data_IF_514522416022
#
_entry.id   IF_514522416022
#
_cell.length_a   1.000
_cell.length_b   1.000
_cell.length_c   1.000
_cell.angle_alpha   90.00
_cell.angle_beta   90.00
_cell.angle_gamma   90.00
#
_symmetry.space_group_name_H-M   'P 1'
#
loop_
_entity.id
_entity.type
_entity.pdbx_description
1 polymer ?
#
# COMPACT_ATOMS: atom_id res chain seq x y z
N UNK A 1 0.28 -1.54 62.03
CA UNK A 1 -0.95 -1.26 63.01
C UNK A 1 -1.17 0.08 63.69
N UNK A 2 -1.87 0.27 63.51
CA UNK A 2 -2.68 1.96 63.90
C UNK A 2 -2.00 2.30 66.00
N UNK A 3 -2.14 3.50 65.99
CA UNK A 3 -2.22 4.90 65.51
C UNK A 3 -1.35 6.09 66.77
N UNK A 4 -1.05 7.15 66.71
CA UNK A 4 -1.16 7.90 67.57
C UNK A 4 -0.32 7.88 69.21
N UNK A 5 -0.35 8.63 69.80
CA UNK A 5 -0.46 10.40 69.96
C UNK A 5 0.98 10.83 71.02
N UNK A 6 1.14 11.68 71.58
CA UNK A 6 0.89 13.13 71.54
C UNK A 6 1.14 14.37 71.09
N UNK A 7 1.48 15.20 71.79
CA UNK A 7 2.02 16.39 71.40
C UNK A 7 2.38 17.50 72.95
N UNK A 8 3.28 18.48 72.87
CA UNK A 8 3.68 18.97 74.05
C UNK A 8 3.66 20.61 73.49
N UNK A 9 3.12 21.88 74.09
CA UNK A 9 2.86 22.88 73.57
C UNK A 9 4.78 23.14 73.61
N UNK A 10 4.62 24.70 72.59
CA UNK A 10 5.08 26.24 73.20
C UNK A 10 4.63 26.86 71.90
N UNK A 11 4.45 27.65 72.29
CA UNK A 11 3.44 29.15 71.60
C UNK A 11 4.84 30.46 70.85
N UNK A 12 4.08 30.49 69.57
CA UNK A 12 4.95 31.80 68.68
C UNK A 12 3.41 32.59 68.17
N UNK A 13 3.42 33.80 68.71
CA UNK A 13 2.89 34.46 67.59
C UNK A 13 3.54 35.49 67.19
N UNK A 14 3.20 36.11 65.73
CA UNK A 14 2.29 37.58 65.30
C UNK A 14 1.77 37.75 64.57
N UNK A 15 1.53 38.74 64.40
CA UNK A 15 0.54 39.43 63.30
C UNK A 15 -0.19 39.01 61.88
N UNK A 16 -1.40 39.54 62.72
CA UNK A 16 -2.34 39.47 61.08
C UNK A 16 -1.57 40.77 60.12
N UNK A 17 -1.92 40.05 58.70
CA UNK A 17 -1.27 40.85 57.27
C UNK A 17 -2.20 40.69 56.25
N UNK A 18 -3.60 41.22 56.36
CA UNK A 18 -4.65 40.74 55.24
C UNK A 18 -3.77 41.47 53.68
N UNK A 19 -3.36 40.64 53.05
CA UNK A 19 -2.80 40.58 51.96
C UNK A 19 -4.29 40.27 50.37
N UNK A 20 -4.61 41.25 49.93
CA UNK A 20 -5.53 40.85 48.63
C UNK A 20 -5.35 39.52 47.56
N UNK A 21 -6.12 38.56 47.85
CA UNK A 21 -5.93 38.14 46.55
C UNK A 21 -6.18 38.53 45.13
N UNK A 22 -4.86 39.19 44.63
CA UNK A 22 -4.98 39.12 42.90
C UNK A 22 -4.27 38.07 42.51
N UNK A 23 -4.12 37.08 42.43
CA UNK A 23 -3.51 36.14 41.63
C UNK A 23 -4.20 36.41 40.03
N UNK A 24 -3.62 37.02 39.56
CA UNK A 24 -3.79 37.58 38.26
C UNK A 24 -3.42 35.76 37.30
N UNK A 25 -4.20 35.39 37.13
CA UNK A 25 -4.14 34.05 36.87
C UNK A 25 -3.74 34.67 35.05
N UNK A 26 -2.33 34.78 34.82
CA UNK A 26 -2.19 35.21 33.75
C UNK A 26 -2.09 34.22 32.76
N UNK A 27 -3.21 34.29 31.55
CA UNK A 27 -3.85 33.28 30.66
C UNK A 27 -2.94 33.05 29.36
N UNK A 28 -2.15 32.26 30.08
CA UNK A 28 -0.99 31.11 29.04
C UNK A 28 -1.87 30.81 28.17
N UNK A 29 -1.46 31.34 27.11
CA UNK A 29 -2.19 31.38 25.49
C UNK A 29 -1.68 29.87 25.58
N UNK A 30 -2.72 29.23 25.20
CA UNK A 30 -2.69 27.51 24.45
C UNK A 30 -2.22 27.77 23.14
N UNK A 31 -0.93 27.54 23.31
CA UNK A 31 -0.12 27.51 21.56
C UNK A 31 -1.15 26.37 20.95
N UNK A 32 -1.88 26.80 20.21
CA UNK A 32 -2.70 25.41 19.28
C UNK A 32 -1.27 24.68 18.45
N UNK A 33 -1.01 23.64 18.48
CA UNK A 33 -0.66 22.97 17.44
C UNK A 33 -1.25 21.74 16.54
N UNK A 34 -0.55 21.31 15.42
CA UNK A 34 -1.09 20.28 14.48
C UNK A 34 -0.41 19.22 15.62
N UNK A 35 -1.21 18.25 15.51
CA UNK A 35 -0.07 16.45 15.91
C UNK A 35 0.93 16.33 15.26
N UNK A 36 2.39 16.39 15.85
CA UNK A 36 3.40 15.86 15.56
C UNK A 36 4.06 15.05 14.25
N UNK A 37 2.99 13.91 14.51
CA UNK A 37 3.02 12.78 13.41
C UNK A 37 2.25 13.44 12.47
N UNK A 38 1.55 14.31 11.85
CA UNK A 38 1.33 14.98 10.70
C UNK A 38 2.39 15.93 10.23
N UNK A 39 3.38 16.34 10.73
CA UNK A 39 4.59 17.31 10.31
C UNK A 39 4.84 16.50 8.88
N UNK A 40 5.42 17.26 8.35
CA UNK A 40 6.10 17.28 6.56
C UNK A 40 5.26 17.73 5.96
N UNK A 41 5.98 17.24 4.70
CA UNK A 41 5.34 17.80 3.05
C UNK A 41 3.94 16.59 2.69
N UNK A 42 2.70 17.41 2.85
CA UNK A 42 1.54 17.06 2.07
C UNK A 42 1.15 17.33 0.26
N UNK A 43 0.75 16.44 -0.59
CA UNK A 43 -0.23 16.49 -1.79
C UNK A 43 -1.36 16.60 -1.83
N UNK A 44 -2.05 17.84 -2.56
CA UNK A 44 -3.05 17.86 -2.36
C UNK A 44 -3.56 18.38 -3.76
N UNK A 45 -4.50 17.48 -4.46
CA UNK A 45 -5.23 17.77 -5.77
C UNK A 45 -5.46 19.16 -6.21
N UNK A 46 -4.64 20.16 -7.36
CA UNK A 46 -5.33 21.81 -7.86
C UNK A 46 -4.15 22.31 -6.91
N UNK A 47 -3.54 22.05 -6.17
CA UNK A 47 -2.49 22.95 -4.96
C UNK A 47 -1.02 22.73 -5.47
N UNK A 48 -0.55 24.18 -6.10
CA UNK A 48 0.68 23.69 -6.85
C UNK A 48 1.89 23.76 -6.07
N UNK A 49 2.01 23.42 -4.46
CA UNK A 49 2.90 23.33 -4.05
C UNK A 49 2.68 22.39 -2.70
N UNK A 50 3.69 21.74 -2.23
CA UNK A 50 2.85 21.00 -1.03
C UNK A 50 2.81 21.81 0.20
N UNK A 51 2.08 21.36 1.29
CA UNK A 51 1.05 21.83 1.91
C UNK A 51 2.20 21.07 3.15
N UNK A 52 2.45 22.08 3.87
CA UNK A 52 3.90 21.70 4.74
C UNK A 52 2.58 21.77 6.33
N UNK A 53 3.26 20.95 6.73
CA UNK A 53 2.92 20.98 8.68
C UNK A 53 3.82 20.99 9.18
N UNK A 54 3.93 22.12 10.16
CA UNK A 54 5.09 22.57 11.35
C UNK A 54 4.42 22.75 12.55
N UNK A 55 4.44 22.25 13.32
CA UNK A 55 4.61 22.51 14.44
C UNK A 55 2.82 23.57 14.58
N UNK A 56 2.36 24.91 14.58
CA UNK A 56 1.31 25.54 14.60
C UNK A 56 0.78 26.00 13.30
N UNK A 57 1.62 25.57 12.60
CA UNK A 57 1.42 25.86 10.57
C UNK A 57 1.01 25.44 9.86
N UNK A 58 0.10 25.58 8.65
CA UNK A 58 -0.44 24.31 8.11
C UNK A 58 -0.03 25.91 6.77
N UNK A 59 0.68 25.86 5.45
CA UNK A 59 1.64 26.40 4.94
C UNK A 59 0.68 27.22 3.98
N UNK A 60 -0.87 26.50 3.64
CA UNK A 60 -1.43 26.87 2.69
C UNK A 60 -3.05 27.63 3.32
N UNK A 61 -3.23 27.60 4.36
CA UNK A 61 -4.36 27.67 5.18
C UNK A 61 -3.59 29.22 6.27
N UNK A 62 -2.68 28.94 7.01
CA UNK A 62 -2.36 29.75 7.77
C UNK A 62 -1.98 29.25 8.94
N UNK A 63 -2.01 29.87 10.59
CA UNK A 63 -1.55 29.25 11.50
C UNK A 63 -2.79 29.09 12.38
N UNK A 64 -2.50 27.88 13.22
CA UNK A 64 -3.53 27.82 14.55
C UNK A 64 -3.62 28.24 15.45
N UNK A 65 -5.01 28.64 16.14
CA UNK A 65 -4.91 29.81 17.33
C UNK A 65 -5.96 28.93 18.40
N UNK A 66 -6.69 27.84 17.96
CA UNK A 66 -7.55 27.08 19.09
C UNK A 66 -8.08 25.72 18.67
N UNK A 67 -7.83 24.54 19.34
CA UNK A 67 -8.48 23.25 18.96
C UNK A 67 -9.38 22.49 20.24
N UNK A 68 -10.39 21.89 18.58
CA UNK A 68 -11.40 20.47 19.88
C UNK A 68 -11.36 19.69 19.33
N UNK A 69 -10.73 18.42 19.88
CA UNK A 69 -10.13 17.24 19.11
C UNK A 69 -9.94 17.36 17.73
N UNK A 70 -11.03 17.02 17.18
CA UNK A 70 -10.30 17.05 15.63
C UNK A 70 -10.60 18.48 14.91
N UNK A 71 -10.75 19.39 15.11
CA UNK A 71 -11.02 21.04 14.51
C UNK A 71 -10.02 21.85 14.96
N UNK A 72 -9.82 22.90 14.16
CA UNK A 72 -8.69 23.54 14.54
C UNK A 72 -9.17 25.22 13.42
N UNK A 73 -9.07 26.24 14.47
CA UNK A 73 -9.29 27.79 14.22
C UNK A 73 -8.08 27.83 13.42
N UNK A 74 -8.02 28.33 12.40
CA UNK A 74 -6.82 28.92 11.40
C UNK A 74 -7.65 29.84 10.72
N UNK A 75 -6.28 30.66 11.47
CA UNK A 75 -5.99 32.20 10.79
C UNK A 75 -4.76 32.72 9.75
N UNK A 76 -5.35 33.20 8.44
CA UNK A 76 -4.22 33.17 7.74
C UNK A 76 -3.93 34.46 8.43
N UNK A 77 -2.27 34.79 8.65
CA UNK A 77 -1.33 35.99 8.93
C UNK A 77 -1.32 36.88 8.04
N UNK A 78 -1.86 36.43 6.68
CA UNK A 78 -1.69 37.82 5.34
C UNK A 78 -3.04 38.38 5.38
N UNK A 79 -4.52 37.82 6.23
CA UNK A 79 -5.88 38.47 5.45
C UNK A 79 -6.32 37.97 6.58
N UNK A 80 -6.94 38.81 7.22
CA UNK A 80 -7.60 38.75 8.51
C UNK A 80 -8.88 37.84 8.30
N UNK A 81 -8.49 36.58 8.27
CA UNK A 81 -9.39 35.85 7.59
C UNK A 81 -9.46 34.50 9.00
N UNK A 82 -10.76 33.94 9.43
CA UNK A 82 -10.73 32.78 9.96
C UNK A 82 -11.40 31.91 9.56
N UNK A 83 -10.84 30.38 9.90
CA UNK A 83 -11.69 29.25 9.36
C UNK A 83 -11.59 28.24 10.23
N UNK A 84 -12.89 27.22 9.97
CA UNK A 84 -12.22 26.13 11.22
C UNK A 84 -11.95 25.36 10.07
N UNK A 85 -11.56 24.29 10.25
CA UNK A 85 -10.72 23.08 9.34
C UNK A 85 -11.06 21.99 10.46
N UNK A 86 -11.74 21.41 10.13
CA UNK A 86 -11.80 19.59 10.75
C UNK A 86 -10.95 18.98 10.05
N UNK A 87 -10.00 17.75 11.13
CA UNK A 87 -8.87 17.23 10.21
C UNK A 87 -8.99 15.62 10.29
N UNK A 88 -9.24 14.78 9.77
CA UNK A 88 -9.30 13.26 9.84
C UNK A 88 -8.48 12.60 9.83
N UNK A 89 -7.25 11.79 10.63
CA UNK A 89 -6.54 10.94 9.94
C UNK A 89 -7.55 9.90 10.10
N UNK A 90 -7.21 9.25 8.58
CA UNK A 90 -7.45 7.90 8.06
C UNK A 90 -6.36 7.03 8.21
N UNK A 91 -5.11 7.18 7.87
CA UNK A 91 -4.07 6.64 7.50
C UNK A 91 -2.76 7.88 7.97
N UNK A 92 -1.79 7.46 8.42
CA UNK A 92 -0.28 8.26 8.90
C UNK A 92 0.40 8.79 7.73
N UNK A 93 -0.43 8.23 6.72
CA UNK A 93 0.06 9.16 4.68
C UNK A 93 -1.31 9.66 4.47
N UNK A 94 -2.46 9.70 4.80
CA UNK A 94 -3.80 10.47 4.63
C UNK A 94 -4.58 10.67 5.39
N UNK A 95 -4.48 12.63 5.40
CA UNK A 95 -5.54 13.21 5.85
C UNK A 95 -6.66 13.57 4.96
N UNK A 96 -7.98 13.45 5.54
CA UNK A 96 -9.11 14.12 5.10
C UNK A 96 -9.24 15.28 5.48
N UNK A 97 -9.98 16.21 5.49
CA UNK A 97 -10.25 17.50 5.80
C UNK A 97 -11.64 18.68 5.41
N UNK A 98 -12.76 18.74 6.34
CA UNK A 98 -13.19 19.58 5.38
C UNK A 98 -12.88 21.05 6.28
N UNK A 99 -13.10 22.39 5.67
CA UNK A 99 -13.08 23.79 6.12
C UNK A 99 -14.49 24.83 5.87
N UNK A 100 -14.40 25.92 6.34
CA UNK A 100 -14.98 27.11 6.33
C UNK A 100 -14.70 27.47 4.97
N UNK A 101 -15.64 28.78 4.58
CA UNK A 101 -15.59 29.86 3.75
C UNK A 101 -14.52 30.95 5.25
N UNK A 102 -13.65 31.97 4.47
CA UNK A 102 -13.17 32.75 5.11
C UNK A 102 -14.52 33.68 5.90
N UNK A 103 -14.13 33.87 7.36
CA UNK A 103 -15.13 34.57 8.17
C UNK A 103 -14.29 35.52 9.14
N UNK A 104 -15.15 36.44 9.87
CA UNK A 104 -14.65 37.48 10.42
C UNK A 104 -14.12 36.44 12.42
N UNK A 105 -13.13 36.92 12.92
CA UNK A 105 -13.06 36.46 14.24
C UNK A 105 -14.33 36.34 14.73
N UNK A 106 -14.63 34.73 15.37
CA UNK A 106 -15.51 34.14 16.76
C UNK A 106 -14.85 33.25 17.04
N UNK A 107 -15.88 32.64 17.92
CA UNK A 107 -15.34 31.28 18.28
C UNK A 107 -15.13 30.20 17.46
N UNK A 108 -14.26 28.99 18.21
CA UNK A 108 -14.16 27.64 16.98
C UNK A 108 -15.01 26.77 16.76
N UNK A 109 -16.03 26.30 17.49
CA UNK A 109 -17.69 26.26 17.66
C UNK A 109 -18.40 26.71 16.57
N UNK A 110 -18.26 28.31 17.30
CA UNK A 110 -19.67 29.45 15.97
C UNK A 110 -18.93 28.99 14.51
N UNK A 111 -17.91 28.87 13.83
CA UNK A 111 -17.37 28.70 12.76
C UNK A 111 -17.37 27.07 12.28
N UNK A 112 -17.55 26.02 13.12
CA UNK A 112 -17.33 24.58 12.42
C UNK A 112 -18.85 24.24 12.47
N UNK A 113 -19.88 25.23 12.98
CA UNK A 113 -21.16 25.41 12.89
C UNK A 113 -21.68 25.44 11.19
N UNK A 114 -20.95 26.21 10.41
CA UNK A 114 -21.28 26.32 9.16
C UNK A 114 -20.31 25.63 7.95
N UNK A 115 -19.98 24.31 8.58
CA UNK A 115 -19.54 23.11 8.15
C UNK A 115 -20.50 21.80 7.97
N UNK A 116 -21.00 22.19 6.75
CA UNK A 116 -22.71 21.56 5.96
C UNK A 116 -21.79 20.22 6.31
N UNK A 117 -22.97 19.09 6.13
CA UNK A 117 -22.54 17.93 5.55
C UNK A 117 -22.07 17.34 4.27
N UNK A 118 -22.78 18.06 3.29
CA UNK A 118 -22.77 18.39 2.05
C UNK A 118 -21.08 19.26 1.56
N UNK A 119 -20.44 19.68 2.58
CA UNK A 119 -19.27 20.55 2.26
C UNK A 119 -18.19 19.45 1.68
N UNK A 120 -17.21 20.47 0.81
CA UNK A 120 -16.59 19.56 0.29
C UNK A 120 -15.26 18.85 1.08
N UNK A 121 -14.95 16.95 0.59
CA UNK A 121 -13.81 17.17 1.36
C UNK A 121 -12.54 16.94 0.65
N UNK A 122 -11.48 17.24 1.05
CA UNK A 122 -10.27 17.82 0.59
C UNK A 122 -9.56 16.24 1.01
N UNK A 123 -8.88 15.46 0.27
CA UNK A 123 -7.77 14.30 0.67
C UNK A 123 -6.61 15.29 0.49
N UNK A 124 -5.38 15.09 1.56
CA UNK A 124 -4.17 14.65 1.28
C UNK A 124 -3.06 13.79 1.55
N UNK A 125 -2.30 13.51 1.13
CA UNK A 125 -1.15 12.57 0.75
C UNK A 125 -0.31 12.66 1.54
N UNK A 126 0.54 12.29 2.26
CA UNK A 126 1.94 12.50 2.96
C UNK A 126 2.46 12.18 1.13
N UNK A 127 3.91 13.39 0.78
CA UNK A 127 4.57 12.81 -0.26
C UNK A 127 5.84 12.21 0.09
N UNK A 128 6.49 11.91 1.29
CA UNK A 128 7.34 10.81 1.72
C UNK A 128 6.56 10.47 2.50
N UNK A 129 5.64 9.53 1.89
CA UNK A 129 4.38 8.29 2.65
C UNK A 129 5.66 7.01 2.56
N UNK A 130 5.13 6.31 3.81
CA UNK A 130 5.87 4.74 3.70
C UNK A 130 5.23 3.81 2.91
N UNK A 131 5.36 3.27 2.55
CA UNK A 131 4.42 2.31 1.61
C UNK A 131 3.89 1.27 2.61
N UNK A 132 2.81 0.79 2.42
CA UNK A 132 2.39 -0.20 3.14
C UNK A 132 2.01 -1.60 2.37
N UNK A 133 2.00 -2.63 2.49
CA UNK A 133 1.76 -4.08 1.98
C UNK A 133 0.05 -3.67 1.12
N UNK A 134 0.26 -4.72 0.36
CA UNK A 134 -0.93 -4.38 -0.86
C UNK A 134 -2.10 -5.29 -0.43
N UNK A 135 -3.14 -5.38 -0.49
CA UNK A 135 -4.75 -5.89 0.24
C UNK A 135 -4.92 -7.40 -1.23
N UNK A 136 -4.42 -7.30 -1.87
CA UNK A 136 -4.44 -8.13 -2.82
C UNK A 136 -3.51 -9.15 -3.21
N UNK A 137 -3.40 -10.12 -2.64
CA UNK A 137 -2.43 -11.23 -2.19
C UNK A 137 -2.41 -12.26 -3.01
N UNK A 138 -1.82 -12.49 -4.32
CA UNK A 138 -2.26 -13.60 -5.42
C UNK A 138 -1.64 -13.33 -6.67
N UNK A 139 -1.74 -14.15 -7.79
CA UNK A 139 -1.51 -13.51 -9.01
C UNK A 139 -3.03 -13.58 -9.36
N UNK A 140 -4.05 -12.55 -10.27
CA UNK A 140 -5.05 -12.33 -10.34
C UNK A 140 -4.96 -12.18 -11.75
N UNK A 141 -6.34 -12.52 -12.30
CA UNK A 141 -6.87 -12.14 -14.14
C UNK A 141 -8.30 -10.99 -13.78
N UNK A 142 -8.14 -9.87 -14.37
CA UNK A 142 -9.23 -9.04 -14.36
C UNK A 142 -9.32 -8.82 -15.40
N UNK A 143 -11.48 -8.59 -15.13
CA UNK A 143 -11.81 -7.55 -16.38
C UNK A 143 -11.82 -6.65 -15.77
N UNK A 144 -11.87 -5.55 -16.86
CA UNK A 144 -12.09 -3.82 -16.29
C UNK A 144 -13.06 -3.23 -17.08
N UNK A 145 -13.87 -1.71 -16.84
CA UNK A 145 -14.69 -1.37 -17.29
C UNK A 145 -13.91 0.73 -17.24
N UNK A 146 -13.71 0.94 -18.13
CA UNK A 146 -13.76 2.86 -18.24
C UNK A 146 -14.84 3.59 -18.62
N UNK A 147 -16.04 3.01 -18.00
CA UNK A 147 -17.29 3.81 -18.95
C UNK A 147 -17.95 3.84 -19.89
N UNK A 148 -17.00 2.99 -20.80
CA UNK A 148 -17.52 2.66 -21.87
C UNK A 148 -17.95 1.05 -22.21
N UNK A 149 -17.81 0.16 -21.83
CA UNK A 149 -17.96 -1.19 -21.72
C UNK A 149 -16.91 -2.11 -21.14
N UNK A 150 -17.52 -3.07 -20.67
CA UNK A 150 -16.09 -3.70 -19.83
C UNK A 150 -15.57 -5.16 -21.10
N UNK A 151 -13.90 -4.79 -20.69
CA UNK A 151 -12.87 -5.26 -21.59
C UNK A 151 -12.99 -6.61 -20.92
N UNK A 152 -13.05 -7.70 -21.78
CA UNK A 152 -13.47 -9.22 -20.93
C UNK A 152 -12.70 -10.44 -21.28
N UNK A 153 -11.85 -10.01 -22.54
CA UNK A 153 -11.19 -10.78 -23.71
C UNK A 153 -10.42 -9.82 -24.94
N UNK A 154 -8.78 -10.17 -24.44
CA UNK A 154 -8.33 -10.77 -23.84
C UNK A 154 -8.06 -10.44 -22.39
N UNK A 155 -8.27 -11.56 -21.29
CA UNK A 155 -8.15 -11.00 -20.01
C UNK A 155 -6.99 -10.28 -19.76
N UNK A 156 -6.90 -9.31 -18.75
CA UNK A 156 -5.98 -8.46 -17.87
C UNK A 156 -5.28 -9.35 -16.47
N UNK A 157 -3.95 -9.01 -16.64
CA UNK A 157 -3.11 -9.66 -15.31
C UNK A 157 -2.90 -8.58 -13.86
N UNK A 158 -3.07 -9.39 -12.62
CA UNK A 158 -2.47 -8.34 -11.59
C UNK A 158 -1.13 -9.05 -11.03
N UNK A 159 -0.05 -8.49 -10.79
CA UNK A 159 1.26 -9.63 -10.02
C UNK A 159 1.90 -8.89 -9.10
N UNK A 160 1.73 -9.91 -8.00
CA UNK A 160 2.55 -8.96 -7.26
C UNK A 160 4.15 -9.07 -7.43
N UNK A 161 4.49 -7.82 -7.31
CA UNK A 161 6.12 -7.74 -7.40
C UNK A 161 6.84 -8.36 -5.90
N UNK A 162 8.72 -8.61 -6.23
CA UNK A 162 9.31 -8.71 -4.76
C UNK A 162 9.14 -7.86 -3.44
N UNK A 163 8.42 -6.78 -3.70
CA UNK A 163 8.29 -5.53 -2.66
C UNK A 163 6.31 -5.85 -2.96
N UNK A 164 5.78 -6.28 -0.97
CA UNK A 164 4.60 -7.10 -0.54
C UNK A 164 4.14 -5.62 -0.81
N UNK A 165 4.16 -4.42 -1.15
CA UNK A 165 4.13 -2.80 -1.31
C UNK A 165 3.83 -2.55 -3.13
N UNK A 166 3.79 -3.38 -3.93
CA UNK A 166 3.98 -3.03 -5.29
C UNK A 166 3.17 -3.82 -5.98
N UNK A 167 2.43 -3.50 -6.73
CA UNK A 167 1.86 -4.60 -7.65
C UNK A 167 1.76 -4.31 -9.12
N UNK A 168 1.84 -4.86 -10.22
CA UNK A 168 2.20 -4.29 -11.76
C UNK A 168 0.40 -5.35 -11.98
N UNK A 169 0.14 -4.36 -12.96
CA UNK A 169 -1.22 -4.40 -13.75
C UNK A 169 -1.19 -4.01 -15.23
N UNK A 170 -1.33 -5.26 -15.82
CA UNK A 170 -0.93 -5.76 -17.24
C UNK A 170 -2.55 -5.59 -18.31
N UNK A 171 -2.82 -4.33 -18.01
CA UNK A 171 -4.04 -4.31 -19.10
C UNK A 171 -4.16 -4.55 -20.06
N UNK A 172 -5.05 -5.46 -20.88
CA UNK A 172 -4.88 -5.39 -22.44
C UNK A 172 -5.93 -4.77 -22.87
N UNK A 173 -5.87 -4.48 -24.36
CA UNK A 173 -6.98 -3.96 -25.28
C UNK A 173 -7.87 -4.98 -25.63
N UNK A 174 -9.67 -4.79 -25.45
CA UNK A 174 -10.37 -5.57 -25.94
C UNK A 174 -10.95 -4.97 -27.64
N UNK A 175 -11.15 -6.04 -28.25
CA UNK A 175 -12.35 -5.91 -29.25
C UNK A 175 -13.46 -4.88 -28.89
N UNK A 176 -13.80 -4.02 -29.91
CA UNK A 176 -14.78 -3.49 -30.17
C UNK A 176 -15.92 -2.82 -28.65
N UNK A 177 -14.38 -2.26 -27.75
CA UNK A 177 -14.17 -1.56 -26.50
C UNK A 177 -13.61 -0.53 -26.29
N UNK A 178 -14.33 0.60 -26.72
CA UNK A 178 -13.64 2.11 -26.81
C UNK A 178 -13.07 2.48 -25.11
N UNK A 179 -11.89 3.17 -25.35
CA UNK A 179 -10.82 3.09 -24.85
C UNK A 179 -10.50 2.02 -23.52
N UNK A 180 -10.60 0.96 -24.37
CA UNK A 180 -9.43 0.01 -23.60
C UNK A 180 -8.44 -0.08 -24.66
N UNK A 181 -7.10 -0.52 -23.59
CA UNK A 181 -5.83 0.21 -23.97
C UNK A 181 -4.82 -1.05 -23.18
N UNK A 182 -3.86 -1.69 -24.46
CA UNK A 182 -2.73 -2.58 -23.93
C UNK A 182 -1.86 -1.80 -22.88
N UNK A 183 -1.72 -1.32 -21.53
CA UNK A 183 -0.66 -0.68 -20.82
C UNK A 183 -0.20 -1.68 -19.54
N UNK A 184 0.89 -1.01 -19.49
CA UNK A 184 1.66 -1.72 -18.23
C UNK A 184 1.30 -0.25 -17.21
N UNK A 185 0.61 -0.63 -15.79
CA UNK A 185 0.55 0.11 -14.64
C UNK A 185 1.03 -0.54 -13.54
N UNK A 186 2.08 0.40 -12.62
CA UNK A 186 2.73 -0.16 -11.68
C UNK A 186 1.63 0.21 -9.94
N UNK A 187 1.47 -0.10 -9.36
CA UNK A 187 0.82 0.59 -8.37
C UNK A 187 1.45 0.17 -6.96
N UNK A 188 2.12 1.42 -6.27
CA UNK A 188 2.83 1.22 -5.37
C UNK A 188 1.61 1.52 -4.03
N UNK A 189 0.97 0.84 -2.77
CA UNK A 189 0.30 0.77 -2.10
C UNK A 189 1.23 1.77 -0.99
N UNK A 190 0.29 2.84 -0.42
CA UNK A 190 0.45 4.04 0.61
C UNK A 190 0.19 4.05 1.50
N UNK A 191 -1.56 3.38 1.85
CA UNK A 191 -2.08 3.55 3.10
C UNK A 191 -3.49 2.32 2.33
N UNK A 192 -3.72 1.66 3.79
CA UNK A 192 -5.03 0.77 3.70
C UNK A 192 -5.94 1.15 4.98
N UNK A 193 -7.71 1.09 4.67
CA UNK A 193 -7.85 1.25 6.02
C UNK A 193 -9.40 1.07 5.61
N UNK A 194 -10.31 0.58 6.86
CA UNK A 194 -11.65 0.16 6.24
C UNK A 194 -12.77 1.21 7.38
N UNK A 195 -14.07 1.22 6.57
CA UNK A 195 -14.79 2.40 6.87
C UNK A 195 -16.29 1.72 6.54
N UNK A 196 -16.72 1.63 7.78
CA UNK A 196 -18.07 1.02 7.81
C UNK A 196 -18.11 -0.42 6.73
N UNK A 197 -18.57 -0.45 5.66
CA UNK A 197 -18.91 -1.74 4.96
C UNK A 197 -17.40 -2.04 4.34
N UNK A 198 -16.88 -0.76 3.76
CA UNK A 198 -16.22 -0.79 2.51
C UNK A 198 -14.93 -0.63 2.95
N UNK A 199 -13.50 -1.09 2.25
CA UNK A 199 -12.46 -0.86 2.23
C UNK A 199 -11.59 -0.03 1.38
N UNK A 200 -10.76 0.77 1.87
CA UNK A 200 -10.07 1.83 1.19
C UNK A 200 -8.59 1.54 1.16
N UNK A 201 -7.80 1.79 -0.53
CA UNK A 201 -6.52 1.82 -0.97
C UNK A 201 -6.42 3.04 -1.36
N UNK A 202 -5.27 3.90 -0.91
CA UNK A 202 -4.92 4.58 -1.08
C UNK A 202 -2.83 4.33 -2.29
N UNK A 203 -3.00 4.46 -3.38
CA UNK A 203 -1.99 4.19 -3.82
C UNK A 203 -1.19 5.30 -5.20
N UNK A 204 -0.02 4.82 -5.42
CA UNK A 204 0.99 6.08 -6.22
C UNK A 204 0.68 4.86 -7.68
N UNK A 205 0.19 5.11 -8.85
CA UNK A 205 0.09 4.71 -10.27
C UNK A 205 1.42 5.27 -11.26
N UNK A 206 2.06 4.27 -11.51
CA UNK A 206 3.69 4.93 -12.38
C UNK A 206 3.07 4.10 -13.55
N UNK A 207 3.04 4.78 -14.92
CA UNK A 207 2.98 4.75 -16.00
C UNK A 207 3.83 5.72 -16.41
N UNK A 208 3.99 5.52 -18.20
CA UNK A 208 4.99 6.21 -18.70
C UNK A 208 4.22 7.64 -19.09
N UNK A 209 2.84 7.80 -19.08
CA UNK A 209 2.47 9.22 -19.12
C UNK A 209 2.12 10.00 -17.71
N UNK A 210 2.23 9.59 -16.84
CA UNK A 210 2.47 9.92 -15.16
C UNK A 210 3.46 10.72 -14.89
N UNK A 211 3.30 12.24 -15.16
CA UNK A 211 4.12 13.23 -14.94
C UNK A 211 4.65 14.13 -13.21
N UNK A 212 3.10 14.17 -13.17
CA UNK A 212 3.07 14.60 -11.82
C UNK A 212 2.25 13.72 -10.42
N UNK A 213 2.19 14.33 -9.06
CA UNK A 213 1.27 13.99 -8.57
C UNK A 213 -0.26 13.77 -8.87
N UNK A 214 -0.93 14.66 -9.26
CA UNK A 214 -2.07 14.44 -9.79
C UNK A 214 -2.38 13.65 -10.46
N UNK A 215 -1.19 12.90 -11.41
CA UNK A 215 -1.39 11.77 -12.33
C UNK A 215 -1.32 10.54 -11.47
N UNK A 216 -0.72 10.54 -10.63
CA UNK A 216 0.03 9.59 -9.52
C UNK A 216 -0.79 9.02 -8.73
N UNK A 217 -1.39 9.77 -7.79
CA UNK A 217 -2.25 9.49 -6.93
C UNK A 217 -3.48 9.04 -7.14
N UNK A 218 -3.90 7.84 -6.67
CA UNK A 218 -5.29 7.23 -6.73
C UNK A 218 -5.74 6.83 -5.46
N UNK A 219 -7.18 6.93 -5.55
CA UNK A 219 -7.69 6.30 -4.55
C UNK A 219 -8.47 5.00 -4.95
N UNK A 220 -8.70 3.98 -4.08
CA UNK A 220 -9.44 2.73 -4.79
C UNK A 220 -10.56 2.21 -3.29
N UNK A 221 -11.82 1.76 -3.30
CA UNK A 221 -12.57 1.06 -2.91
C UNK A 221 -12.71 -0.13 -3.10
N UNK A 222 -12.16 -1.42 -2.48
CA UNK A 222 -12.53 -2.50 -2.99
C UNK A 222 -13.18 -3.10 -1.47
N UNK A 223 -14.10 -4.84 -1.95
CA UNK A 223 -14.37 -5.68 -1.45
C UNK A 223 -14.43 -6.03 -1.59
N UNK A 224 -14.37 -7.96 -0.73
CA UNK A 224 -14.76 -9.47 -0.95
C UNK A 224 -15.39 -9.58 -1.65
N UNK A 225 -15.64 -10.40 -2.48
CA UNK A 225 -17.00 -11.42 -3.26
C UNK A 225 -17.86 -11.69 -2.02
N UNK A 226 -19.12 -11.52 -2.10
CA UNK A 226 -19.40 -11.83 -0.95
C UNK A 226 -20.36 -12.86 -0.82
N UNK A 227 -21.01 -13.46 -2.57
CA UNK A 227 -22.14 -14.46 -2.58
C UNK A 227 -21.66 -15.43 -2.97
N UNK A 228 -22.29 -16.37 -2.54
CA UNK A 228 -21.51 -17.68 -2.89
C UNK A 228 -21.91 -18.38 -4.48
N UNK A 229 -22.32 -17.77 -5.18
CA UNK A 229 -22.38 -17.55 -6.96
C UNK A 229 -21.37 -16.67 -7.52
N UNK A 230 -20.53 -15.51 -6.58
CA UNK A 230 -19.42 -14.44 -7.26
C UNK A 230 -18.22 -15.85 -7.39
N UNK A 231 -18.28 -16.43 -5.73
CA UNK A 231 -16.97 -17.19 -5.41
C UNK A 231 -17.03 -18.80 -6.39
N UNK A 232 -18.00 -18.79 -6.74
CA UNK A 232 -18.51 -20.16 -7.93
C UNK A 232 -18.14 -19.80 -9.26
N UNK A 233 -17.96 -18.68 -9.72
CA UNK A 233 -17.36 -17.86 -10.86
C UNK A 233 -15.91 -17.04 -10.53
N UNK A 234 -15.16 -17.42 -9.25
CA UNK A 234 -14.25 -17.41 -9.31
C UNK A 234 -13.35 -15.91 -8.44
N UNK A 235 -14.04 -15.10 -8.88
CA UNK A 235 -14.25 -13.41 -8.56
C UNK A 235 -13.75 -13.81 -6.67
N UNK A 236 -13.14 -13.04 -6.63
CA UNK A 236 -12.29 -12.40 -5.03
C UNK A 236 -12.82 -11.19 -4.47
N UNK A 237 -12.70 -10.27 -5.58
CA UNK A 237 -12.47 -9.04 -5.04
C UNK A 237 -13.41 -7.76 -6.35
N UNK A 238 -13.85 -6.89 -5.79
CA UNK A 238 -14.46 -5.81 -6.66
C UNK A 238 -13.41 -4.82 -5.98
N UNK A 239 -12.90 -3.89 -7.18
CA UNK A 239 -12.34 -2.76 -6.57
C UNK A 239 -12.67 -1.69 -8.02
N UNK A 240 -13.32 -0.55 -7.32
CA UNK A 240 -13.37 0.94 -8.09
C UNK A 240 -12.41 1.51 -7.97
N UNK A 241 -12.18 2.39 -8.30
CA UNK A 241 -10.83 3.76 -8.99
C UNK A 241 -11.09 5.00 -9.09
N UNK A 242 -10.55 5.54 -8.36
CA UNK A 242 -10.78 7.54 -8.57
C UNK A 242 -10.34 8.00 -10.45
N UNK A 243 -11.09 8.98 -10.94
CA UNK A 243 -10.28 9.46 -12.00
C UNK A 243 -9.12 10.31 -11.82
N UNK A 244 -9.27 11.10 -10.71
CA UNK A 244 -8.07 12.08 -9.81
C UNK A 244 -7.37 11.68 -9.17
N UNK A 245 -6.38 12.49 -8.83
CA UNK A 245 -6.21 12.38 -7.26
C UNK A 245 -6.95 13.03 -6.10
N UNK A 246 -8.77 12.53 -5.89
CA UNK A 246 -9.35 12.50 -4.95
C UNK A 246 -9.91 11.66 -4.61
N UNK A 247 -10.02 11.13 -3.50
CA UNK A 247 -10.65 9.95 -2.99
C UNK A 247 -12.56 10.31 -3.29
N UNK A 248 -12.63 11.42 -4.00
CA UNK A 248 -14.59 11.86 -3.80
C UNK A 248 -15.51 11.10 -4.92
N UNK A 249 -16.20 11.02 -5.05
CA UNK A 249 -17.23 10.04 -5.99
C UNK A 249 -16.92 8.65 -5.97
N UNK A 250 -16.22 8.24 -4.57
CA UNK A 250 -15.71 6.89 -4.62
C UNK A 250 -16.73 6.04 -3.81
N UNK A 251 -17.85 5.84 -4.00
CA UNK A 251 -18.43 5.26 -2.54
C UNK A 251 -18.90 4.02 -2.53
N UNK A 252 -18.55 3.14 -3.85
CA UNK A 252 -18.72 1.86 -3.84
C UNK A 252 -17.76 1.01 -4.47
N UNK A 253 -17.40 -0.12 -4.50
CA UNK A 253 -16.88 -1.13 -5.29
C UNK A 253 -16.97 -1.01 -6.44
N UNK A 254 -18.26 -1.01 -6.93
CA UNK A 254 -18.98 -1.22 -7.77
C UNK A 254 -18.91 0.75 -9.10
N UNK A 255 -18.56 1.47 -8.50
CA UNK A 255 -19.38 2.99 -8.72
C UNK A 255 -17.65 3.41 -8.65
N UNK A 256 -17.02 4.02 -9.58
CA UNK A 256 -15.55 4.81 -10.25
C UNK A 256 -15.51 4.96 -11.40
N UNK A 257 -14.10 5.78 -11.83
CA UNK A 257 -14.02 6.18 -12.72
C UNK A 257 -13.51 4.97 -13.65
N UNK A 258 -12.91 3.74 -12.89
CA UNK A 258 -12.24 2.66 -13.62
C UNK A 258 -13.17 1.64 -12.11
N UNK A 259 -13.49 0.87 -12.92
CA UNK A 259 -14.14 -0.61 -12.20
C UNK A 259 -13.43 -1.86 -12.41
N UNK A 260 -12.93 -2.62 -11.68
CA UNK A 260 -12.17 -4.21 -11.74
C UNK A 260 -12.76 -5.14 -11.07
N UNK A 261 -12.69 -6.08 -11.81
CA UNK A 261 -13.08 -7.30 -11.60
C UNK A 261 -11.79 -8.29 -11.41
N UNK A 262 -11.35 -8.56 -9.61
CA UNK A 262 -10.51 -9.39 -9.64
C UNK A 262 -11.05 -11.18 -9.69
N UNK A 263 -10.40 -11.52 -10.25
CA UNK A 263 -10.39 -13.02 -10.32
C UNK A 263 -9.19 -14.02 -10.21
N UNK A 264 -9.19 -14.30 -9.06
CA UNK A 264 -8.22 -15.49 -8.37
C UNK A 264 -8.27 -16.01 -9.62
N UNK A 265 -6.58 -16.33 -9.90
CA UNK A 265 -6.20 -17.52 -11.55
C UNK A 265 -6.49 -18.91 -10.55
N UNK A 266 -7.20 -19.66 -11.18
CA UNK A 266 -6.85 -21.41 -10.32
C UNK A 266 -5.25 -21.69 -10.57
N UNK A 267 -4.72 -21.45 -9.51
CA UNK A 267 -2.98 -22.30 -9.39
C UNK A 267 -3.27 -23.91 -10.35
N UNK A 268 -2.69 -23.74 -11.74
CA UNK A 268 -2.59 -25.17 -11.96
C UNK A 268 -2.24 -26.21 -10.67
N UNK A 269 -2.95 -27.07 -10.27
CA UNK A 269 -2.47 -27.89 -8.56
C UNK A 269 -1.73 -29.31 -8.81
N UNK A 270 -1.00 -28.61 -7.79
CA UNK A 270 0.07 -29.78 -7.72
C UNK A 270 1.28 -29.02 -8.26
N UNK A 271 1.48 -28.13 -9.05
CA UNK A 271 3.09 -27.55 -9.30
C UNK A 271 3.43 -27.33 -8.33
N UNK A 272 4.76 -28.51 -7.16
CA UNK A 272 5.03 -28.11 -6.62
C UNK A 272 6.70 -28.26 -6.37
N UNK A 273 7.92 -27.99 -6.01
CA UNK A 273 8.90 -28.24 -5.66
C UNK A 273 9.22 -29.53 -4.93
N UNK A 274 9.67 -30.47 -5.59
CA UNK A 274 9.94 -31.70 -4.71
C UNK A 274 9.88 -31.63 -3.45
N UNK A 275 9.53 -32.71 -2.59
CA UNK A 275 9.76 -32.59 -1.58
C UNK A 275 11.31 -32.59 -0.94
N UNK A 276 12.27 -33.43 -1.56
CA UNK A 276 13.62 -33.31 -1.13
C UNK A 276 14.43 -32.82 -1.77
N UNK A 277 13.65 -31.63 -2.00
CA UNK A 277 14.34 -29.94 -2.73
C UNK A 277 14.18 -29.24 -1.65
N UNK A 278 12.90 -28.78 -1.48
CA UNK A 278 12.05 -28.21 -0.82
C UNK A 278 12.13 -28.59 0.70
N UNK A 279 12.16 -29.84 1.30
CA UNK A 279 12.04 -30.38 2.48
C UNK A 279 13.03 -30.01 3.35
N UNK A 280 14.57 -29.37 3.11
CA UNK A 280 15.27 -28.68 3.79
C UNK A 280 15.02 -27.08 3.93
N UNK A 281 14.32 -26.14 3.53
CA UNK A 281 13.46 -25.14 3.29
C UNK A 281 14.56 -24.20 3.07
N UNK A 282 15.84 -24.41 3.24
CA UNK A 282 16.72 -23.29 2.91
C UNK A 282 17.87 -24.39 2.18
N UNK A 283 18.85 -23.41 1.22
CA UNK A 283 19.63 -23.80 0.17
C UNK A 283 20.76 -22.54 0.27
N UNK A 284 22.04 -23.05 0.38
CA UNK A 284 23.16 -21.80 -0.17
C UNK A 284 24.18 -21.89 -1.64
N UNK A 285 24.57 -21.61 -1.66
CA UNK A 285 25.63 -21.50 -2.40
C UNK A 285 27.08 -21.95 -1.88
N UNK A 286 27.99 -22.68 -2.80
CA UNK A 286 29.02 -23.25 -2.52
C UNK A 286 29.81 -21.91 -1.07
N UNK A 287 29.70 -20.58 -2.26
CA UNK A 287 30.53 -19.44 -1.74
C UNK A 287 29.71 -18.68 -0.04
N UNK A 288 29.01 -18.83 -0.70
CA UNK A 288 27.37 -18.53 0.78
C UNK A 288 27.13 -16.81 -0.55
N UNK A 289 26.97 -16.71 -1.58
CA UNK A 289 26.83 -15.34 -2.04
C UNK A 289 25.29 -15.57 -2.34
N UNK A 290 24.72 -16.53 -2.76
CA UNK A 290 23.56 -16.42 -3.51
C UNK A 290 22.20 -17.55 -1.81
N UNK A 291 21.45 -17.29 -1.28
CA UNK A 291 20.40 -18.19 -0.80
C UNK A 291 18.99 -18.50 -1.59
N UNK A 292 18.78 -19.73 -1.61
CA UNK A 292 17.32 -20.12 -1.97
C UNK A 292 16.84 -20.54 -0.82
N UNK A 293 15.84 -20.19 -0.27
CA UNK A 293 14.48 -20.55 0.48
C UNK A 293 12.85 -20.81 -0.02
N UNK A 294 12.38 -21.67 0.26
CA UNK A 294 11.12 -22.46 -0.20
C UNK A 294 10.39 -22.15 0.64
N UNK A 295 8.65 -21.45 -0.07
CA UNK A 295 7.76 -20.97 1.13
C UNK A 295 6.70 -21.83 0.43
N UNK A 296 5.62 -21.05 1.52
CA UNK A 296 4.42 -21.44 0.65
C UNK A 296 3.84 -23.12 0.33
N UNK A 297 3.93 -23.80 1.17
CA UNK A 297 3.52 -25.38 1.11
C UNK A 297 4.53 -25.88 0.28
N UNK A 298 5.78 -25.51 -0.45
CA UNK A 298 6.64 -26.05 -1.53
C UNK A 298 6.23 -25.21 -3.04
N UNK A 299 5.63 -24.39 -3.04
CA UNK A 299 4.99 -23.97 -4.32
C UNK A 299 5.83 -22.37 -4.66
N UNK A 300 6.95 -22.38 -3.82
CA UNK A 300 7.39 -20.61 -4.39
C UNK A 300 8.90 -21.01 -3.59
N UNK A 301 9.67 -20.68 -4.73
CA UNK A 301 11.08 -20.60 -4.13
C UNK A 301 11.02 -19.01 -4.29
N UNK A 302 11.94 -18.59 -3.16
CA UNK A 302 12.91 -17.42 -3.03
C UNK A 302 14.37 -17.11 -2.94
N UNK A 303 15.16 -16.61 -3.78
CA UNK A 303 16.73 -16.53 -4.28
C UNK A 303 16.84 -15.00 -3.69
N UNK A 304 17.56 -14.86 -3.01
CA UNK A 304 18.09 -13.70 -2.64
C UNK A 304 20.08 -13.71 -2.97
N UNK A 305 20.93 -12.51 -2.45
CA UNK A 305 21.91 -12.21 -2.66
C UNK A 305 22.30 -11.33 -1.58
N UNK A 306 23.56 -11.15 -0.90
CA UNK A 306 24.22 -10.53 0.15
C UNK A 306 23.89 -8.53 -0.43
N UNK A 307 23.92 -8.50 -1.95
CA UNK A 307 23.81 -7.16 -2.25
C UNK A 307 22.85 -6.57 -2.77
N UNK A 308 21.38 -7.64 -1.62
CA UNK A 308 20.14 -7.33 -1.64
C UNK A 308 19.28 -7.79 -2.88
N UNK A 309 20.05 -8.15 -4.15
CA UNK A 309 18.75 -8.75 -4.88
C UNK A 309 17.90 -9.37 -4.52
N UNK A 310 17.00 -9.55 -5.03
CA UNK A 310 15.70 -10.88 -4.56
C UNK A 310 14.55 -11.05 -6.15
N UNK A 311 14.89 -12.64 -6.16
CA UNK A 311 13.77 -12.79 -7.12
C UNK A 311 12.68 -13.89 -6.31
N UNK A 312 11.48 -13.90 -6.81
CA UNK A 312 10.44 -14.80 -6.64
C UNK A 312 9.97 -15.75 -7.73
N UNK A 313 10.25 -17.08 -7.53
CA UNK A 313 9.84 -17.82 -8.75
C UNK A 313 8.37 -18.79 -7.75
N UNK A 314 7.69 -19.16 -9.02
CA UNK A 314 6.54 -19.87 -8.49
C UNK A 314 6.39 -20.81 -9.65
N UNK A 315 6.02 -22.59 -8.61
CA UNK A 315 6.20 -23.12 -10.17
C UNK A 315 5.01 -23.56 -10.96
N UNK A 316 4.91 -23.52 -12.55
CA UNK A 316 3.96 -23.23 -13.42
C UNK A 316 3.80 -25.01 -13.95
N UNK A 317 4.82 -25.66 -14.29
CA UNK A 317 4.60 -27.11 -14.87
C UNK A 317 6.03 -27.83 -14.49
N UNK A 318 5.72 -28.85 -13.68
CA UNK A 318 6.84 -29.66 -13.94
C UNK A 318 7.18 -30.93 -14.96
N UNK A 319 7.87 -30.65 -15.91
CA UNK A 319 8.35 -31.41 -16.92
C UNK A 319 8.75 -32.46 -16.60
N UNK A 320 8.14 -33.61 -17.35
CA UNK A 320 9.12 -35.21 -17.02
C UNK A 320 10.31 -35.61 -17.31
N UNK A 321 10.84 -35.86 -16.67
CA UNK A 321 12.61 -36.56 -16.60
C UNK A 321 13.00 -38.19 -16.64
N UNK A 322 13.60 -38.26 -17.27
CA UNK A 322 14.31 -39.39 -17.63
C UNK A 322 15.42 -39.80 -16.26
N UNK A 323 15.18 -39.20 -15.15
CA UNK A 323 15.91 -39.56 -14.05
C UNK A 323 16.09 -39.17 -12.78
N UNK A 324 15.15 -39.61 -11.94
CA UNK A 324 14.10 -39.98 -11.05
C UNK A 324 15.05 -39.00 -9.57
N UNK A 325 16.52 -39.00 -10.01
CA UNK A 325 16.94 -37.74 -9.26
C UNK A 325 17.20 -36.20 -10.03
N UNK A 326 16.56 -36.40 -10.50
CA UNK A 326 16.39 -35.01 -11.29
C UNK A 326 14.75 -34.23 -11.74
N UNK A 327 14.60 -33.01 -11.24
CA UNK A 327 13.44 -32.27 -11.73
C UNK A 327 13.44 -31.03 -12.72
N UNK A 328 12.93 -31.01 -13.59
CA UNK A 328 12.81 -29.82 -14.39
C UNK A 328 11.28 -29.39 -14.32
N UNK A 329 11.71 -28.02 -14.39
CA UNK A 329 10.57 -27.23 -13.58
C UNK A 329 10.53 -26.17 -14.98
N UNK A 330 9.04 -25.54 -15.67
CA UNK A 330 8.60 -24.52 -16.22
C UNK A 330 8.44 -23.81 -14.79
N UNK A 331 8.56 -22.56 -14.35
CA UNK A 331 8.53 -21.63 -13.46
C UNK A 331 8.37 -20.16 -13.80
N UNK A 332 7.44 -19.67 -13.26
CA UNK A 332 7.53 -17.94 -13.36
C UNK A 332 7.77 -17.48 -12.13
N UNK A 333 9.25 -16.56 -13.09
CA UNK A 333 9.56 -15.00 -11.95
C UNK A 333 8.89 -13.90 -11.92
N UNK A 334 9.15 -13.47 -10.71
CA UNK A 334 9.66 -11.96 -10.55
C UNK A 334 10.66 -11.89 -10.11
N UNK A 335 11.31 -10.01 -10.29
CA UNK A 335 12.28 -9.73 -9.64
C UNK A 335 11.67 -7.82 -10.10
N UNK A 336 11.74 -7.59 -8.81
CA UNK A 336 11.55 -6.16 -8.84
C UNK A 336 9.70 -6.09 -9.29
N UNK A 337 9.56 -5.14 -10.38
CA UNK A 337 8.12 -5.41 -10.77
C UNK A 337 8.49 -5.90 -11.87
N UNK A 338 9.17 -6.58 -12.73
CA UNK A 338 9.63 -7.67 -13.74
C UNK A 338 9.63 -8.98 -13.47
N UNK A 339 8.37 -9.58 -14.66
CA UNK A 339 8.15 -11.13 -14.81
C UNK A 339 8.54 -11.69 -16.19
N UNK A 340 7.91 -13.16 -16.10
CA UNK A 340 8.38 -14.21 -17.21
C UNK A 340 8.47 -14.99 -16.63
N UNK A 341 8.72 -15.83 -17.71
CA UNK A 341 9.11 -17.26 -17.57
C UNK A 341 10.45 -18.07 -17.78
N UNK A 342 10.94 -19.09 -16.81
CA UNK A 342 12.46 -19.45 -16.95
C UNK A 342 11.77 -21.16 -16.65
N UNK A 343 12.68 -22.15 -17.56
CA UNK A 343 12.95 -23.23 -17.24
C UNK A 343 14.39 -23.60 -15.70
N UNK A 344 14.07 -24.26 -14.95
CA UNK A 344 15.19 -24.97 -13.60
C UNK A 344 15.11 -26.24 -14.30
N UNK A 345 16.35 -26.79 -14.27
CA UNK A 345 16.71 -28.09 -13.92
C UNK A 345 17.60 -28.20 -12.47
N UNK A 346 16.60 -28.99 -11.48
CA UNK A 346 17.42 -29.28 -10.10
C UNK A 346 17.80 -30.77 -10.50
N UNK A 347 19.12 -31.48 -9.88
CA UNK A 347 19.65 -32.61 -9.87
C UNK A 347 20.20 -33.06 -8.49
N UNK A 348 19.62 -34.02 -8.36
CA UNK A 348 20.72 -34.20 -6.65
C UNK A 348 20.91 -35.30 -6.44
N UNK A 349 22.28 -34.68 -6.11
CA UNK A 349 23.90 -35.50 -6.02
C UNK A 349 23.59 -36.30 -5.13
N UNK A 350 23.77 -35.45 -3.86
CA UNK A 350 23.52 -36.20 -2.45
C UNK A 350 21.56 -35.55 -1.13
N UNK A 351 21.85 -36.11 -0.36
CA UNK A 351 21.27 -35.32 0.58
C UNK A 351 21.21 -33.95 0.82
N UNK A 352 21.91 -33.83 1.15
CA UNK A 352 22.62 -32.50 1.25
C UNK A 352 23.26 -31.82 0.51
N UNK A 353 23.42 -32.31 -1.19
CA UNK A 353 23.79 -31.78 -2.55
C UNK A 353 23.12 -31.71 -3.47
N UNK A 354 22.87 -30.33 -3.72
CA UNK A 354 21.73 -29.91 -5.23
C UNK A 354 22.46 -29.49 -6.23
N UNK A 355 22.63 -30.13 -7.54
CA UNK A 355 22.94 -28.83 -8.47
C UNK A 355 21.90 -28.17 -9.15
N UNK A 356 21.56 -26.99 -9.57
CA UNK A 356 20.82 -26.10 -10.38
C UNK A 356 21.38 -25.60 -12.01
N UNK A 357 20.62 -25.66 -13.07
CA UNK A 357 20.65 -25.33 -14.33
C UNK A 357 19.82 -24.36 -14.23
N UNK A 358 19.57 -23.21 -14.22
CA UNK A 358 18.35 -22.07 -15.01
C UNK A 358 18.65 -21.62 -16.48
N UNK A 359 17.61 -21.74 -16.80
CA UNK A 359 17.88 -21.01 -18.22
C UNK A 359 17.70 -19.42 -18.73
N UNK A 360 17.45 -19.26 -19.99
CA UNK A 360 17.32 -18.03 -20.32
C UNK A 360 15.66 -17.37 -20.26
N UNK A 361 15.40 -16.31 -19.97
CA UNK A 361 14.09 -15.19 -19.25
C UNK A 361 13.47 -15.36 -20.71
N UNK A 362 11.99 -15.98 -20.84
CA UNK A 362 11.25 -15.16 -21.39
C UNK A 362 10.01 -14.75 -21.24
N UNK A 363 9.47 -14.01 -21.99
CA UNK A 363 7.84 -13.61 -21.78
C UNK A 363 6.81 -14.32 -21.84
N UNK A 364 7.46 -15.98 -22.50
CA UNK A 364 6.25 -17.11 -23.36
C UNK A 364 6.34 -18.33 -22.43
N UNK A 365 5.38 -18.99 -21.75
CA UNK A 365 5.70 -19.88 -20.99
C UNK A 365 5.54 -21.38 -21.56
N UNK A 366 6.08 -21.23 -23.02
CA UNK A 366 6.20 -22.36 -24.18
C UNK A 366 7.39 -22.37 -24.35
N UNK A 367 7.83 -21.19 -24.75
CA UNK A 367 9.18 -20.95 -25.03
C UNK A 367 10.90 -21.33 -24.02
N UNK A 368 9.72 -21.10 -22.56
CA UNK A 368 10.96 -21.16 -21.63
C UNK A 368 11.60 -22.34 -21.19
N UNK A 369 11.45 -23.54 -21.78
CA UNK A 369 11.79 -24.93 -21.86
C UNK A 369 12.67 -25.56 -23.11
N UNK A 370 12.25 -24.74 -23.69
CA UNK A 370 12.49 -25.01 -25.39
C UNK A 370 14.60 -24.86 -25.60
N UNK A 371 14.64 -25.33 -26.39
CA UNK A 371 16.24 -24.99 -26.90
C UNK A 371 16.86 -24.14 -26.87
N UNK A 372 16.35 -22.83 -27.67
CA UNK A 372 16.96 -22.21 -27.70
C UNK A 372 17.08 -21.14 -25.90
N UNK A 373 16.23 -20.97 -25.31
CA UNK A 373 15.89 -20.60 -23.60
C UNK A 373 16.38 -22.12 -22.99
N UNK A 374 16.68 -23.28 -22.83
CA UNK A 374 17.10 -23.95 -22.05
C UNK A 374 18.01 -25.14 -22.86
N UNK A 375 19.11 -25.03 -22.68
CA UNK A 375 20.58 -25.82 -23.31
C UNK A 375 21.07 -26.97 -22.10
N UNK A 376 20.48 -27.64 -21.57
CA UNK A 376 21.74 -28.90 -21.02
C UNK A 376 23.09 -28.60 -20.92
N UNK A 377 23.52 -28.57 -22.14
CA UNK A 377 25.15 -28.81 -22.30
C UNK A 377 25.54 -27.42 -21.78
N UNK A 378 25.15 -26.09 -22.52
CA UNK A 378 25.74 -24.61 -22.12
C UNK A 378 25.44 -23.92 -21.13
N UNK A 379 24.73 -24.46 -20.07
CA UNK A 379 24.22 -23.82 -19.23
C UNK A 379 25.02 -24.62 -18.06
N UNK A 380 25.55 -23.57 -17.49
CA UNK A 380 26.14 -24.01 -16.06
C UNK A 380 25.54 -24.54 -14.86
N UNK A 381 26.18 -25.32 -14.22
CA UNK A 381 25.39 -25.91 -12.66
C UNK A 381 25.84 -24.87 -11.79
N UNK A 382 24.89 -24.45 -10.56
CA UNK A 382 25.81 -23.63 -9.32
C UNK A 382 25.02 -24.83 -8.32
N UNK A 383 26.13 -25.53 -7.26
CA UNK A 383 26.19 -26.63 -6.57
C UNK A 383 25.65 -25.86 -5.14
N UNK A 384 23.98 -26.21 -5.35
CA UNK A 384 23.84 -25.93 -3.42
C UNK A 384 24.10 -26.70 -2.59
N UNK A 385 24.10 -26.77 -1.26
CA UNK A 385 24.76 -27.17 0.02
C UNK A 385 23.34 -26.45 1.05
#
# INVERSE_FOLDING_TARGET
MDVRWTAFFTTFMPLLSCFFDITVTYKQERVCYFPERWEGEWFQSGVRQSIVIDGPRLSSKGRCLDSDGDKFLVVDDKRACYRCVVIHEKHANVLQYKETFCHPRTSLASLCSFITGDALLYSMFRVGAIPVPCPFRGPFVFTYNRGHGECRSPVSSVDACTEESRLLLSYQACPDVHGSESTVEELQCLAAWKEGSARYLVGKVHHNHATSNEDRFRCFVYEKASTKSEAIDGIEFRVAQSGDATCNGLFSATEGSRTITLKRVPSPSDCRFPSWLAGLNHWHSLDYSITYSFHHRNSTLKITNSSGFEMRIVCTQIKPTTRENSAMLLTHFTRGCESGFMCMLFQRRDIYVVEVQVGAQTKRSEDACAAPYFNKSNIPYTTLV
#
